data_IF_023633060846
#
_entry.id   IF_023633060846
#
_cell.length_a   1.000
_cell.length_b   1.000
_cell.length_c   1.000
_cell.angle_alpha   90.00
_cell.angle_beta   90.00
_cell.angle_gamma   90.00
#
_symmetry.space_group_name_H-M   'P 1'
#
loop_
_entity.id
_entity.type
_entity.pdbx_description
1 polymer ?
#
# COMPACT_ATOMS: atom_id res chain seq x y z
N UNK A 1 12.57 -19.89 -46.15
CA UNK A 1 13.62 -18.47 -46.22
C UNK A 1 12.58 -18.39 -44.07
N UNK A 2 13.41 -18.96 -43.19
CA UNK A 2 13.03 -18.80 -41.97
C UNK A 2 13.08 -17.13 -41.42
N UNK A 3 12.13 -16.42 -40.96
CA UNK A 3 11.86 -15.09 -40.69
C UNK A 3 12.60 -15.40 -39.15
N UNK A 4 13.57 -14.57 -39.07
CA UNK A 4 14.61 -14.41 -37.85
C UNK A 4 14.10 -13.26 -36.93
N UNK A 5 12.92 -13.74 -36.12
CA UNK A 5 12.81 -12.70 -35.05
C UNK A 5 13.23 -12.35 -34.63
N UNK A 6 13.74 -10.86 -34.37
CA UNK A 6 14.60 -9.91 -34.45
C UNK A 6 14.17 -9.92 -32.62
N UNK A 7 14.87 -10.53 -31.23
CA UNK A 7 14.19 -10.11 -30.33
C UNK A 7 14.06 -8.76 -29.79
N UNK A 8 12.54 -8.24 -29.72
CA UNK A 8 12.14 -7.59 -29.14
C UNK A 8 13.15 -6.68 -28.67
N UNK A 9 13.62 -5.76 -28.25
CA UNK A 9 14.43 -5.15 -27.50
C UNK A 9 13.50 -4.06 -26.40
N UNK A 10 13.41 -4.24 -25.25
CA UNK A 10 12.27 -3.45 -24.07
C UNK A 10 13.72 -2.20 -24.72
N UNK A 11 12.92 -1.19 -24.69
CA UNK A 11 13.41 0.45 -24.86
C UNK A 11 13.41 0.77 -23.15
N UNK A 12 14.46 1.91 -22.97
CA UNK A 12 15.17 2.20 -21.61
C UNK A 12 13.67 2.90 -21.41
N UNK A 13 12.81 3.77 -21.78
CA UNK A 13 11.51 4.55 -20.98
C UNK A 13 10.34 3.32 -20.33
N UNK A 14 10.48 2.38 -21.40
CA UNK A 14 9.78 0.65 -20.82
C UNK A 14 10.39 0.15 -19.17
N UNK A 15 11.83 0.43 -19.58
CA UNK A 15 12.53 -0.25 -18.37
C UNK A 15 12.47 0.91 -16.91
N UNK A 16 12.32 1.81 -17.29
CA UNK A 16 12.10 3.30 -16.13
C UNK A 16 11.32 2.58 -15.17
N UNK A 17 10.11 2.35 -15.71
CA UNK A 17 8.71 1.87 -15.02
C UNK A 17 9.41 0.04 -15.03
N UNK A 18 9.73 -0.34 -15.17
CA UNK A 18 10.37 -1.73 -14.23
C UNK A 18 10.80 -1.57 -13.19
N UNK A 19 11.96 -0.98 -13.50
CA UNK A 19 13.73 -0.98 -12.22
C UNK A 19 12.60 -0.39 -11.30
N UNK A 20 11.85 0.60 -10.94
CA UNK A 20 11.82 0.57 -9.54
C UNK A 20 11.01 -0.43 -8.72
N UNK A 21 10.48 -1.32 -9.43
CA UNK A 21 9.71 -2.51 -8.95
C UNK A 21 10.74 -3.52 -8.27
N UNK A 22 12.32 -3.84 -8.74
CA UNK A 22 13.38 -4.62 -8.36
C UNK A 22 13.50 -4.55 -6.66
N UNK A 23 13.45 -5.61 -6.20
CA UNK A 23 13.88 -5.51 -5.00
C UNK A 23 14.74 -5.52 -4.29
N UNK A 24 16.02 -5.47 -5.03
CA UNK A 24 17.44 -4.66 -4.53
C UNK A 24 18.25 -4.31 -5.55
N UNK A 25 19.18 -3.48 -4.96
CA UNK A 25 20.28 -3.44 -6.13
C UNK A 25 20.75 -4.45 -6.65
N UNK A 26 21.05 -5.45 -5.70
CA UNK A 26 21.62 -6.50 -6.57
C UNK A 26 20.70 -7.38 -7.43
N UNK A 27 19.22 -7.39 -7.68
CA UNK A 27 18.91 -7.41 -8.74
C UNK A 27 18.52 -6.56 -10.08
N UNK A 28 19.10 -5.03 -9.66
CA UNK A 28 18.97 -4.42 -11.26
C UNK A 28 20.26 -4.76 -11.57
N UNK A 29 21.59 -5.37 -10.87
CA UNK A 29 22.76 -5.39 -11.27
C UNK A 29 22.64 -6.24 -12.06
N UNK A 30 22.16 -7.68 -11.55
CA UNK A 30 22.21 -8.99 -12.60
C UNK A 30 21.15 -8.42 -13.44
N UNK A 31 19.92 -7.60 -13.77
CA UNK A 31 18.92 -7.45 -14.78
C UNK A 31 19.98 -6.60 -16.03
N UNK A 32 21.14 -6.13 -15.40
CA UNK A 32 21.67 -4.45 -16.28
C UNK A 32 22.90 -5.13 -16.70
N UNK A 33 23.68 -6.52 -16.69
CA UNK A 33 24.14 -7.78 -17.33
C UNK A 33 23.40 -8.44 -18.30
N UNK A 34 22.13 -8.40 -18.31
CA UNK A 34 21.24 -9.23 -19.01
C UNK A 34 20.68 -8.07 -20.45
N UNK A 35 20.65 -6.61 -20.20
CA UNK A 35 19.91 -5.95 -20.73
C UNK A 35 20.99 -4.55 -21.08
N UNK A 36 21.54 -4.45 -21.92
CA UNK A 36 22.30 -3.28 -22.00
C UNK A 36 21.20 -2.01 -22.19
N UNK A 37 20.24 -2.06 -22.59
CA UNK A 37 19.13 -0.18 -22.37
C UNK A 37 19.40 -0.03 -20.65
N UNK A 38 19.46 -1.33 -19.76
CA UNK A 38 19.49 -0.90 -18.51
C UNK A 38 20.03 -0.04 -17.93
N UNK A 39 21.42 0.49 -18.58
CA UNK A 39 22.22 1.48 -18.48
C UNK A 39 21.40 2.93 -18.29
N UNK A 40 20.80 2.82 -19.49
CA UNK A 40 20.06 4.11 -20.33
C UNK A 40 18.69 4.27 -18.98
N UNK A 41 18.38 3.74 -18.93
CA UNK A 41 17.02 3.82 -18.15
C UNK A 41 17.30 4.54 -16.34
N UNK A 42 18.74 3.03 -15.97
CA UNK A 42 19.29 3.82 -14.48
C UNK A 42 19.30 5.12 -14.78
N UNK A 43 20.38 6.45 -15.60
CA UNK A 43 20.66 7.15 -15.75
C UNK A 43 19.60 8.06 -16.02
N UNK A 44 17.98 7.86 -16.72
CA UNK A 44 17.14 8.58 -17.25
C UNK A 44 16.20 8.82 -15.84
N UNK A 45 16.64 7.64 -14.94
CA UNK A 45 15.31 7.83 -13.63
C UNK A 45 15.74 9.02 -12.47
N UNK A 46 14.72 9.66 -12.66
CA UNK A 46 14.86 11.43 -11.86
C UNK A 46 14.19 11.33 -10.00
N UNK A 47 13.57 9.99 -10.05
CA UNK A 47 13.39 9.83 -8.50
C UNK A 47 14.11 8.64 -8.03
N UNK A 48 14.62 8.64 -6.71
CA UNK A 48 15.55 7.38 -5.88
C UNK A 48 14.08 6.08 -5.79
N UNK A 49 14.63 5.17 -6.28
CA UNK A 49 13.88 4.07 -5.95
C UNK A 49 13.25 3.27 -4.63
N UNK A 50 14.14 3.98 -3.43
CA UNK A 50 14.05 3.38 -2.40
C UNK A 50 14.47 1.94 -2.16
N UNK A 51 15.14 1.46 -3.12
CA UNK A 51 15.74 -0.18 -2.80
C UNK A 51 16.28 -0.30 -1.50
N UNK A 52 15.60 -1.36 -0.89
CA UNK A 52 15.77 -1.76 1.06
C UNK A 52 16.91 -3.61 0.75
N UNK A 53 18.14 -3.51 0.86
CA UNK A 53 18.41 -4.53 0.93
C UNK A 53 18.66 -5.07 2.80
N UNK A 54 17.81 -6.11 2.05
CA UNK A 54 17.26 -6.74 3.84
C UNK A 54 18.61 -7.85 3.81
N UNK A 55 19.54 -7.44 4.16
CA UNK A 55 20.75 -8.07 4.48
C UNK A 55 20.88 -7.92 6.14
N UNK A 56 21.16 -9.17 6.48
CA UNK A 56 21.83 -9.18 8.65
C UNK A 56 22.67 -8.24 8.88
N UNK A 57 23.39 -7.67 8.33
CA UNK A 57 24.80 -6.43 8.13
C UNK A 57 23.70 -5.22 8.50
N UNK A 58 23.20 -4.71 7.62
CA UNK A 58 22.27 -3.41 7.01
C UNK A 58 20.95 -3.68 8.24
N UNK A 59 20.65 -4.64 8.81
CA UNK A 59 19.27 -4.37 9.86
C UNK A 59 19.98 -4.60 11.01
N UNK A 60 21.28 -4.72 11.36
CA UNK A 60 21.89 -4.60 12.62
C UNK A 60 22.68 -3.14 12.64
N UNK A 61 23.39 -2.81 11.56
CA UNK A 61 23.10 -0.79 11.33
C UNK A 61 22.30 0.20 10.87
N UNK A 62 20.84 -0.40 10.73
CA UNK A 62 19.67 0.46 10.58
C UNK A 62 19.97 1.81 9.67
N UNK A 63 20.97 2.24 8.48
CA UNK A 63 21.56 3.27 8.74
C UNK A 63 21.11 3.15 6.81
N UNK A 64 19.80 3.79 6.78
CA UNK A 64 19.25 3.93 5.83
C UNK A 64 19.86 4.94 5.00
N UNK A 65 21.02 6.05 5.43
CA UNK A 65 21.62 6.90 4.97
C UNK A 65 22.88 5.90 4.15
N UNK A 66 23.30 4.39 4.08
CA UNK A 66 24.13 4.40 3.00
C UNK A 66 23.63 3.51 2.05
N UNK A 67 22.16 3.11 2.21
CA UNK A 67 21.27 3.10 0.87
C UNK A 67 21.34 3.77 0.22
N UNK A 68 20.78 5.23 0.43
CA UNK A 68 20.80 6.32 0.01
C UNK A 68 21.92 6.73 -1.08
N UNK A 69 22.99 6.73 -0.23
CA UNK A 69 24.54 6.73 -0.77
C UNK A 69 24.67 5.91 -2.26
N UNK A 70 24.21 4.99 -2.01
CA UNK A 70 24.88 3.86 -2.41
C UNK A 70 23.56 4.01 -4.34
N UNK A 71 22.30 4.63 -4.29
CA UNK A 71 21.32 4.75 -5.19
C UNK A 71 21.97 6.09 -5.22
N UNK A 72 22.24 7.16 -4.96
CA UNK A 72 22.38 8.29 -5.76
C UNK A 72 24.11 8.05 -6.74
N UNK A 73 24.89 7.37 -6.24
CA UNK A 73 25.93 6.69 -7.12
C UNK A 73 25.53 6.04 -8.36
N UNK A 74 24.62 5.43 -7.79
CA UNK A 74 24.31 4.38 -9.14
C UNK A 74 23.19 5.27 -10.12
N UNK A 75 22.26 5.93 -9.55
CA UNK A 75 21.22 6.56 -10.39
C UNK A 75 21.34 7.94 -10.65
N UNK A 76 22.81 7.80 -11.48
CA UNK A 76 23.10 9.66 -11.90
C UNK A 76 22.48 10.67 -12.37
N UNK A 77 20.86 10.21 -12.49
CA UNK A 77 20.05 11.11 -13.11
C UNK A 77 19.00 11.56 -12.24
N UNK A 78 19.37 11.21 -10.75
CA UNK A 78 18.65 11.88 -9.49
C UNK A 78 18.44 12.92 -9.32
N UNK A 79 17.19 13.83 -10.17
CA UNK A 79 17.16 15.18 -9.66
C UNK A 79 16.00 15.63 -8.39
N UNK A 80 15.18 14.51 -8.01
CA UNK A 80 14.01 14.48 -6.71
C UNK A 80 14.62 13.25 -5.82
N UNK A 81 14.79 13.72 -4.57
CA UNK A 81 15.02 12.62 -3.69
C UNK A 81 14.12 12.53 -2.24
N UNK A 82 13.48 10.94 -2.41
CA UNK A 82 12.71 10.64 -1.64
C UNK A 82 13.08 9.44 -0.50
N UNK A 83 12.76 10.31 0.67
CA UNK A 83 13.86 9.93 1.95
C UNK A 83 12.94 10.94 3.02
N UNK A 84 13.05 10.24 4.64
CA UNK A 84 12.84 10.80 5.51
C UNK A 84 14.02 11.87 6.40
N UNK A 85 13.47 13.29 6.91
CA UNK A 85 14.17 13.97 7.16
C UNK A 85 15.61 13.56 8.25
N UNK A 86 15.75 12.61 9.29
CA UNK A 86 16.69 11.95 9.61
C UNK A 86 17.78 11.61 8.75
N UNK A 87 17.33 10.65 8.42
CA UNK A 87 18.24 9.81 6.80
C UNK A 87 18.83 11.34 6.18
N UNK A 88 18.13 12.37 5.95
CA UNK A 88 18.64 13.33 4.91
C UNK A 88 19.37 14.25 6.04
N UNK A 89 19.88 13.76 7.10
CA UNK A 89 20.80 14.72 7.82
C UNK A 89 22.10 14.20 8.53
N UNK A 90 22.07 12.59 7.77
CA UNK A 90 23.65 12.08 7.63
C UNK A 90 24.04 12.10 6.62
N UNK A 91 23.48 12.55 5.81
CA UNK A 91 24.05 12.43 4.10
C UNK A 91 24.96 13.61 4.22
N UNK A 92 26.46 13.70 3.11
CA UNK A 92 26.84 14.59 3.32
C UNK A 92 26.32 15.69 2.44
N UNK A 93 26.70 16.87 2.92
CA UNK A 93 25.86 18.10 2.39
C UNK A 93 26.28 17.89 0.44
N UNK A 94 27.59 17.17 0.14
CA UNK A 94 27.80 17.52 -1.62
C UNK A 94 27.02 16.36 -2.20
N UNK A 95 26.41 15.77 -1.74
CA UNK A 95 25.79 14.73 -2.17
C UNK A 95 24.20 15.52 -2.74
N UNK A 96 23.99 16.27 -1.80
CA UNK A 96 22.70 16.82 -1.61
C UNK A 96 22.46 18.12 -2.91
N UNK A 97 23.42 18.80 -3.08
CA UNK A 97 24.09 19.87 -3.88
C UNK A 97 23.38 19.72 -5.64
N UNK A 98 23.39 18.49 -6.10
CA UNK A 98 22.87 18.20 -7.36
C UNK A 98 21.17 17.79 -7.26
N UNK A 99 20.89 17.40 -6.05
CA UNK A 99 19.32 16.98 -6.23
C UNK A 99 18.58 18.59 -5.97
N UNK A 100 17.68 18.58 -6.42
CA UNK A 100 16.67 19.43 -7.01
C UNK A 100 15.64 19.75 -6.14
N UNK A 101 15.29 18.74 -6.08
CA UNK A 101 13.75 18.89 -5.32
C UNK A 101 13.44 17.60 -3.99
N UNK A 102 13.37 17.54 -3.01
CA UNK A 102 13.09 16.70 -1.48
C UNK A 102 11.77 16.57 -1.48
N UNK A 103 11.71 14.90 -1.51
CA UNK A 103 10.17 14.60 -0.81
C UNK A 103 9.70 14.14 0.38
N UNK A 104 9.95 14.47 1.46
CA UNK A 104 10.01 14.15 3.06
C UNK A 104 8.77 13.08 3.49
N UNK A 105 9.53 12.12 3.61
CA UNK A 105 8.45 10.70 3.75
C UNK A 105 7.82 11.19 5.29
N UNK A 106 8.38 11.62 6.32
CA UNK A 106 8.55 11.68 7.76
C UNK A 106 9.25 12.51 8.79
N UNK A 107 8.37 13.35 9.10
CA UNK A 107 9.22 14.45 10.29
C UNK A 107 8.49 14.07 11.14
N UNK A 108 9.63 13.68 12.39
CA UNK A 108 8.90 13.44 13.82
C UNK A 108 8.08 14.47 14.35
N UNK A 109 8.10 14.63 15.60
CA UNK A 109 6.96 15.67 16.56
C UNK A 109 7.85 16.65 17.07
N UNK A 110 8.82 17.44 16.26
CA UNK A 110 9.71 18.05 16.03
C UNK A 110 9.37 19.55 15.94
N UNK A 111 9.74 20.87 15.95
CA UNK A 111 9.56 22.08 14.81
C UNK A 111 10.88 21.99 14.16
N UNK A 112 10.89 22.56 13.28
CA UNK A 112 11.73 22.53 12.17
C UNK A 112 13.33 23.12 12.57
N UNK A 113 13.39 23.62 13.65
CA UNK A 113 14.82 23.89 14.16
C UNK A 113 15.03 23.27 14.64
N UNK A 114 14.91 21.66 15.00
CA UNK A 114 15.28 20.53 14.88
C UNK A 114 16.31 19.86 14.59
N UNK A 115 16.01 20.26 13.12
CA UNK A 115 16.48 19.47 11.86
C UNK A 115 17.91 20.83 11.35
N UNK A 116 18.79 20.90 11.82
CA UNK A 116 19.93 21.77 10.86
C UNK A 116 20.08 21.99 9.85
N UNK A 117 19.69 20.94 8.56
CA UNK A 117 19.38 20.67 7.25
C UNK A 117 18.28 21.63 7.12
N UNK A 118 16.90 21.45 7.48
CA UNK A 118 15.94 22.34 7.26
C UNK A 118 16.61 23.41 6.30
N UNK A 119 17.01 24.22 7.09
CA UNK A 119 16.96 25.39 6.44
C UNK A 119 18.14 25.43 5.27
N UNK A 120 18.72 24.31 4.97
CA UNK A 120 19.20 24.04 3.48
C UNK A 120 18.37 23.59 2.72
N UNK A 121 17.24 23.17 3.02
CA UNK A 121 16.76 22.62 2.07
C UNK A 121 15.06 22.71 1.98
N UNK A 122 14.37 23.70 2.44
CA UNK A 122 13.32 23.48 3.06
C UNK A 122 12.40 24.77 1.80
N UNK A 123 13.32 25.43 0.58
CA UNK A 123 13.00 26.05 -0.73
C UNK A 123 12.98 24.65 -1.90
N UNK A 124 13.48 23.75 -1.36
CA UNK A 124 13.82 22.73 -2.32
C UNK A 124 12.94 21.59 -1.75
N UNK A 125 11.51 21.72 -0.80
CA UNK A 125 10.77 20.58 -0.61
C UNK A 125 9.27 20.45 -1.18
N UNK A 126 9.53 19.16 -2.14
CA UNK A 126 8.43 19.36 -3.11
C UNK A 126 6.87 18.96 -2.85
N UNK A 127 7.17 17.90 -1.75
CA UNK A 127 6.14 16.86 -0.93
C UNK A 127 6.60 16.67 0.30
N UNK A 128 5.64 16.84 1.62
CA UNK A 128 6.35 16.74 3.08
C UNK A 128 4.98 16.09 3.76
N UNK A 129 5.08 15.49 4.20
CA UNK A 129 4.25 14.30 4.98
C UNK A 129 4.27 14.42 6.58
N UNK A 130 3.02 15.15 7.19
CA UNK A 130 3.36 15.83 8.67
C UNK A 130 2.32 15.18 9.32
N UNK A 131 2.58 14.78 11.04
CA UNK A 131 1.51 14.04 11.58
C UNK A 131 -0.04 15.53 12.20
N UNK A 132 -0.66 15.58 11.96
CA UNK A 132 -1.72 17.36 12.53
C UNK A 132 -1.13 17.76 13.31
N UNK A 133 -0.62 17.22 14.67
CA UNK A 133 0.00 18.17 15.62
C UNK A 133 1.40 19.16 15.02
N UNK A 134 2.14 18.55 14.16
CA UNK A 134 3.12 19.17 13.67
C UNK A 134 2.63 20.25 13.40
N UNK A 135 1.61 19.95 12.29
CA UNK A 135 1.56 21.21 11.19
C UNK A 135 1.33 22.26 11.87
N UNK A 136 1.04 23.00 13.07
CA UNK A 136 1.36 24.27 13.34
C UNK A 136 2.63 25.14 13.48
N UNK A 137 3.83 24.05 13.68
CA UNK A 137 5.22 24.06 13.81
C UNK A 137 5.65 24.24 12.70
N UNK A 138 4.96 24.01 11.61
CA UNK A 138 5.60 24.68 9.77
C UNK A 138 5.28 25.80 9.67
N UNK A 139 6.24 26.68 8.99
CA UNK A 139 5.41 27.86 8.59
C UNK A 139 5.46 27.15 6.80
N UNK A 140 4.22 26.70 6.74
CA UNK A 140 3.89 26.08 5.02
C UNK A 140 3.84 26.79 4.04
N UNK A 141 3.54 28.05 4.44
CA UNK A 141 3.79 29.45 3.42
C UNK A 141 5.10 29.58 2.84
N UNK A 142 5.94 29.32 3.91
CA UNK A 142 7.67 29.30 3.73
C UNK A 142 7.97 28.15 2.46
N UNK A 143 6.90 27.55 2.06
CA UNK A 143 7.78 26.47 1.18
C UNK A 143 7.15 26.87 -0.52
N UNK A 144 7.91 26.95 -0.82
CA UNK A 144 7.89 27.62 -2.41
C UNK A 144 7.45 26.62 -3.61
N UNK A 145 8.36 25.49 -3.23
CA UNK A 145 7.94 24.13 -4.62
C UNK A 145 7.10 23.31 -3.36
N UNK A 146 6.42 23.74 -2.86
CA UNK A 146 5.46 22.76 -1.94
C UNK A 146 4.26 21.99 -2.97
N UNK A 147 4.30 21.15 -3.87
CA UNK A 147 3.12 20.55 -4.49
C UNK A 147 1.86 19.53 -3.63
N UNK A 148 3.01 18.71 -2.87
CA UNK A 148 2.05 18.19 -2.20
C UNK A 148 1.78 17.76 -0.50
N UNK A 149 1.25 18.24 0.05
CA UNK A 149 1.42 18.14 1.29
C UNK A 149 0.01 16.84 1.78
N UNK A 150 0.78 15.53 2.83
CA UNK A 150 0.31 15.00 3.35
C UNK A 150 0.17 14.72 4.84
N UNK A 151 -0.94 14.87 5.45
CA UNK A 151 -1.11 15.16 6.83
C UNK A 151 -1.71 13.85 7.22
N UNK A 152 -1.05 13.76 8.15
CA UNK A 152 -1.61 12.06 9.17
C UNK A 152 -2.18 12.23 10.52
N UNK A 153 -3.62 12.48 10.70
CA UNK A 153 -4.59 13.01 11.31
C UNK A 153 -4.88 12.11 12.56
N UNK A 154 -4.85 11.14 12.16
CA UNK A 154 -5.43 9.75 13.12
C UNK A 154 -6.83 10.44 13.33
N UNK A 155 -7.29 9.72 14.91
CA UNK A 155 -8.58 10.55 15.46
C UNK A 155 -7.89 12.14 16.01
N UNK A 156 -7.07 13.20 15.70
CA UNK A 156 -7.17 13.87 16.36
C UNK A 156 -7.68 14.86 15.66
N UNK A 157 -8.64 15.69 15.98
CA UNK A 157 -9.40 16.81 15.39
C UNK A 157 -7.75 18.11 14.15
N UNK A 158 -8.62 18.52 13.43
CA UNK A 158 -7.46 19.63 12.53
C UNK A 158 -8.66 21.10 13.07
N UNK A 159 -7.33 21.88 13.65
CA UNK A 159 -8.15 23.55 13.64
C UNK A 159 -8.43 23.75 12.48
N UNK A 160 -9.64 24.85 11.98
CA UNK A 160 -10.19 25.31 10.76
C UNK A 160 -8.95 26.27 10.50
N UNK A 161 -7.82 26.90 11.13
CA UNK A 161 -6.52 27.70 10.64
C UNK A 161 -5.61 27.43 9.97
N UNK A 162 -6.03 26.34 8.48
CA UNK A 162 -5.26 26.01 7.37
C UNK A 162 -4.50 27.06 6.90
N UNK A 163 -3.33 27.43 6.87
CA UNK A 163 -3.06 28.33 5.60
C UNK A 163 -3.08 27.96 3.97
N UNK A 164 -3.61 26.68 3.88
CA UNK A 164 -3.79 26.04 2.48
C UNK A 164 -4.32 26.72 1.22
N UNK A 165 -5.09 27.70 1.55
CA UNK A 165 -5.47 28.57 0.27
C UNK A 165 -4.63 29.32 -0.09
N UNK A 166 -3.81 29.86 0.71
CA UNK A 166 -3.07 30.44 0.17
C UNK A 166 -1.33 29.97 -0.21
N UNK A 167 -1.29 28.88 -0.46
CA UNK A 167 -0.27 27.82 -0.85
C UNK A 167 -0.49 27.78 -2.56
N UNK A 168 -0.13 28.62 -3.16
CA UNK A 168 -0.36 28.57 -4.72
C UNK A 168 0.55 27.39 -5.56
N UNK A 169 1.35 27.14 -4.33
CA UNK A 169 2.37 26.13 -5.39
C UNK A 169 1.60 24.74 -5.27
N UNK A 170 0.69 24.54 -3.99
CA UNK A 170 0.05 23.36 -3.66
C UNK A 170 -0.72 22.65 -4.63
N UNK A 171 -0.68 21.38 -5.25
CA UNK A 171 -1.68 20.69 -6.01
C UNK A 171 -2.16 19.81 -5.72
N UNK A 172 -1.54 18.66 -4.19
CA UNK A 172 -2.14 17.80 -3.68
C UNK A 172 -2.13 18.11 -2.30
N UNK A 173 -3.41 17.77 -1.81
CA UNK A 173 -3.50 17.16 -0.15
C UNK A 173 -3.79 15.92 -0.29
N UNK A 174 -3.05 15.15 0.96
CA UNK A 174 -3.82 13.80 1.22
C UNK A 174 -3.95 13.92 2.83
N UNK A 175 -5.14 13.53 3.04
CA UNK A 175 -5.24 13.20 4.54
C UNK A 175 -5.70 12.00 5.01
N UNK A 176 -4.55 11.51 5.81
CA UNK A 176 -5.35 10.36 6.59
C UNK A 176 -5.78 10.51 7.52
N UNK A 177 -6.76 9.40 8.29
CA UNK A 177 -7.79 10.00 9.08
C UNK A 177 -8.67 8.85 9.16
N UNK A 178 -9.14 8.92 10.36
CA UNK A 178 -9.83 7.55 11.18
C UNK A 178 -11.81 7.84 9.75
N UNK A 179 -11.81 7.25 9.59
CA UNK A 179 -13.52 7.31 8.92
C UNK A 179 -14.34 7.75 9.67
N UNK A 180 -14.56 7.69 11.23
CA UNK A 180 -15.39 8.20 11.96
C UNK A 180 -15.19 9.74 12.08
N UNK A 181 -13.81 10.54 11.72
CA UNK A 181 -13.90 11.83 11.50
C UNK A 181 -13.78 12.23 9.71
N UNK A 182 -13.98 11.22 8.98
CA UNK A 182 -13.85 11.66 7.47
C UNK A 182 -14.52 13.14 6.97
N UNK A 183 -16.19 12.87 7.26
CA UNK A 183 -16.87 13.77 7.15
C UNK A 183 -16.68 15.34 7.72
N UNK A 184 -15.94 15.21 9.12
CA UNK A 184 -15.39 16.95 9.41
C UNK A 184 -14.32 17.25 8.37
N UNK A 185 -13.44 16.06 7.97
CA UNK A 185 -12.24 16.79 7.52
C UNK A 185 -12.86 16.87 6.12
N UNK A 186 -13.54 16.19 4.99
CA UNK A 186 -14.41 16.50 4.24
C UNK A 186 -15.24 17.66 4.11
N UNK A 187 -15.92 18.13 5.09
CA UNK A 187 -16.14 19.68 4.98
C UNK A 187 -15.30 20.98 5.20
N UNK A 188 -14.59 20.30 6.43
CA UNK A 188 -13.45 21.53 6.07
C UNK A 188 -12.28 21.74 5.28
N UNK A 189 -12.25 20.73 4.20
CA UNK A 189 -11.55 21.04 3.24
C UNK A 189 -12.54 20.78 1.42
N UNK A 190 -13.13 20.53 1.77
CA UNK A 190 -14.29 20.90 0.19
C UNK A 190 -14.44 22.59 0.02
N UNK A 191 -14.35 23.12 1.20
CA UNK A 191 -14.29 24.75 0.59
C UNK A 191 -12.88 24.77 0.18
N UNK A 192 -11.92 24.25 0.27
CA UNK A 192 -10.84 24.54 -0.10
C UNK A 192 -10.34 23.97 -1.54
N UNK A 193 -11.15 22.54 -2.36
CA UNK A 193 -11.33 22.08 -3.27
C UNK A 193 -11.65 23.34 -4.61
N UNK A 194 -10.42 23.74 -5.24
CA UNK A 194 -10.46 24.85 -6.67
C UNK A 194 -10.17 23.88 -7.46
N UNK A 195 -9.66 24.76 -8.99
CA UNK A 195 -9.62 23.73 -10.19
C UNK A 195 -8.11 23.01 -10.15
N UNK A 196 -7.27 23.64 -9.21
CA UNK A 196 -6.16 23.06 -9.14
C UNK A 196 -5.42 22.56 -8.07
N UNK A 197 -6.21 22.52 -6.91
CA UNK A 197 -6.07 21.56 -5.59
C UNK A 197 -6.50 20.55 -5.49
N UNK A 198 -6.08 19.45 -6.10
CA UNK A 198 -7.15 17.84 -5.67
C UNK A 198 -7.02 17.25 -4.12
N UNK A 199 -7.76 16.57 -3.42
CA UNK A 199 -7.96 16.40 -1.86
C UNK A 199 -7.97 14.98 -2.27
N UNK A 200 -7.26 14.60 -1.84
CA UNK A 200 -7.28 12.75 -1.36
C UNK A 200 -7.41 12.16 0.03
N UNK A 201 -8.56 11.43 0.64
CA UNK A 201 -8.62 10.98 1.50
C UNK A 201 -7.94 9.56 1.77
N UNK A 202 -7.71 9.13 2.93
CA UNK A 202 -7.10 7.85 3.24
C UNK A 202 -7.32 7.16 4.14
N UNK A 203 -8.60 6.24 4.50
CA UNK A 203 -9.28 6.10 5.58
C UNK A 203 -8.63 5.06 6.30
N UNK A 204 -8.71 4.91 7.85
CA UNK A 204 -8.67 3.67 8.73
C UNK A 204 -9.47 3.52 9.45
N UNK A 205 -10.29 2.19 9.84
CA UNK A 205 -10.96 1.74 10.57
C UNK A 205 -12.39 2.07 10.75
N UNK A 206 -12.46 2.17 9.00
CA UNK A 206 -14.18 2.52 8.50
C UNK A 206 -15.36 1.74 9.07
N UNK A 207 -16.47 2.14 9.39
CA UNK A 207 -17.27 1.79 10.14
C UNK A 207 -18.39 2.12 9.01
N UNK A 208 -19.61 0.62 9.43
CA UNK A 208 -20.34 1.00 8.45
C UNK A 208 -21.74 2.34 7.72
N UNK A 209 -21.96 3.23 9.37
CA UNK A 209 -22.26 4.66 9.46
C UNK A 209 -21.35 5.40 8.09
N UNK A 210 -19.96 5.52 8.19
CA UNK A 210 -19.22 6.26 7.41
C UNK A 210 -19.58 6.42 6.07
N UNK A 211 -19.95 4.90 5.32
CA UNK A 211 -20.24 4.80 4.52
C UNK A 211 -21.49 5.38 3.45
N UNK A 212 -22.55 6.11 4.71
CA UNK A 212 -23.35 6.82 4.11
C UNK A 212 -22.82 8.00 3.55
N UNK A 213 -21.62 8.92 3.79
CA UNK A 213 -20.71 10.02 3.71
C UNK A 213 -20.23 9.72 2.86
N UNK A 214 -19.44 9.12 2.68
CA UNK A 214 -18.24 8.27 1.35
C UNK A 214 -19.42 8.34 0.03
N UNK A 215 -20.73 7.53 0.41
CA UNK A 215 -21.46 7.42 -0.89
C UNK A 215 -21.97 8.73 -1.41
N UNK A 216 -22.34 9.92 -0.70
CA UNK A 216 -22.88 10.99 -0.82
C UNK A 216 -21.78 11.88 -1.37
N UNK A 217 -20.72 11.35 -1.51
CA UNK A 217 -19.33 12.44 -2.13
C UNK A 217 -19.59 12.75 -3.99
N UNK A 218 -18.82 13.96 -4.15
CA UNK A 218 -19.24 14.03 -5.78
C UNK A 218 -18.35 12.96 -6.48
N UNK A 219 -19.58 12.74 -7.86
CA UNK A 219 -18.59 11.67 -8.59
C UNK A 219 -17.64 11.47 -8.98
N UNK A 220 -16.72 12.60 -8.87
CA UNK A 220 -15.15 12.58 -9.03
C UNK A 220 -13.92 12.07 -7.95
N UNK A 221 -14.96 12.18 -6.85
CA UNK A 221 -14.04 11.99 -5.63
C UNK A 221 -13.92 10.82 -5.28
N UNK A 222 -12.33 10.03 -5.15
CA UNK A 222 -12.02 8.41 -4.88
C UNK A 222 -11.26 8.97 -3.48
N UNK A 223 -11.94 7.66 -2.56
CA UNK A 223 -11.60 7.19 -1.31
C UNK A 223 -10.69 6.12 -0.95
N UNK A 224 -9.11 6.79 -0.74
CA UNK A 224 -8.42 5.11 -0.34
C UNK A 224 -9.38 4.78 1.14
N UNK A 225 -9.58 3.44 0.68
CA UNK A 225 -9.34 2.74 2.03
C UNK A 225 -8.45 1.73 2.98
N UNK A 226 -7.92 2.15 4.12
CA UNK A 226 -6.69 0.92 4.68
C UNK A 226 -7.51 -0.08 4.87
N UNK A 227 -7.27 -1.22 4.23
CA UNK A 227 -7.33 -2.83 4.75
C UNK A 227 -7.21 -3.20 6.33
N UNK A 228 -8.07 -3.12 7.40
CA UNK A 228 -7.87 -3.17 8.79
C UNK A 228 -9.66 -3.28 9.06
N UNK A 229 -10.33 -4.72 8.78
CA UNK A 229 -11.16 -5.40 9.28
C UNK A 229 -12.76 -4.96 8.35
N UNK A 230 -12.44 -5.56 6.88
CA UNK A 230 -13.75 -4.59 6.69
C UNK A 230 -15.10 -4.50 7.47
N UNK A 231 -15.82 -3.74 7.23
CA UNK A 231 -17.02 -3.84 7.35
C UNK A 231 -18.25 -4.82 6.39
N UNK A 232 -19.27 -5.74 6.95
CA UNK A 232 -19.69 -6.52 6.44
C UNK A 232 -20.22 -6.58 5.01
N UNK A 233 -20.47 -5.47 4.86
CA UNK A 233 -21.41 -4.98 3.31
C UNK A 233 -20.35 -4.58 2.27
N UNK A 234 -20.01 -5.69 1.23
CA UNK A 234 -19.37 -5.89 0.23
C UNK A 234 -19.67 -4.70 -0.83
N UNK A 235 -20.92 -4.84 -0.76
CA UNK A 235 -21.18 -3.62 -2.36
C UNK A 235 -20.63 -2.36 -2.13
N UNK A 236 -20.39 -1.96 -0.79
CA UNK A 236 -19.69 -0.66 -0.75
C UNK A 236 -18.06 -0.48 -1.02
N UNK A 237 -17.34 -1.50 -1.02
CA UNK A 237 -16.25 -1.88 -1.49
C UNK A 237 -16.14 -1.97 -3.01
N UNK A 238 -16.89 -2.25 -3.88
CA UNK A 238 -17.00 -2.17 -5.31
C UNK A 238 -17.33 -1.53 -5.87
N UNK A 239 -18.17 0.18 -5.25
CA UNK A 239 -18.35 1.06 -5.85
C UNK A 239 -16.84 1.92 -6.14
N UNK A 240 -17.02 2.35 -7.60
CA UNK A 240 -15.75 3.03 -8.20
C UNK A 240 -15.58 4.34 -7.76
N UNK A 241 -16.45 4.72 -5.98
CA UNK A 241 -15.30 5.86 -5.53
C UNK A 241 -14.68 5.33 -4.62
N UNK A 242 -14.84 3.88 -4.02
CA UNK A 242 -13.48 3.48 -3.34
C UNK A 242 -12.75 2.40 -3.77
N UNK A 243 -11.25 2.76 -3.12
CA UNK A 243 -10.27 1.96 -3.86
C UNK A 243 -9.64 1.04 -2.23
N UNK A 244 -9.42 0.15 -2.23
CA UNK A 244 -9.18 -0.83 -1.27
C UNK A 244 -7.31 -0.47 -0.93
N UNK A 245 -6.78 -0.27 -0.23
CA UNK A 245 -4.95 -0.03 0.16
C UNK A 245 -4.65 -0.76 0.72
N UNK A 246 -3.71 -1.56 0.70
CA UNK A 246 -3.15 -2.62 1.28
C UNK A 246 -1.85 -2.16 2.41
N UNK A 247 -2.12 -2.93 3.59
CA UNK A 247 -1.01 -2.21 4.60
C UNK A 247 0.13 -2.64 4.37
N UNK A 248 0.41 -4.61 4.16
CA UNK A 248 1.58 -5.40 3.64
C UNK A 248 1.26 -6.41 2.93
N UNK A 249 1.73 -7.05 2.11
CA UNK A 249 1.80 -8.03 0.75
C UNK A 249 0.48 -8.31 0.48
N UNK A 250 -0.51 -7.53 0.12
CA UNK A 250 -1.32 -7.22 -0.66
C UNK A 250 -2.44 -8.19 0.61
N UNK A 251 -2.55 -8.28 1.61
CA UNK A 251 -3.25 -8.85 2.80
C UNK A 251 -5.05 -8.13 2.53
N UNK A 252 -5.91 -9.29 2.74
CA UNK A 252 -7.32 -8.92 3.23
C UNK A 252 -7.89 -9.72 3.77
N UNK A 253 -7.62 -8.79 5.18
CA UNK A 253 -7.93 -9.24 6.25
C UNK A 253 -10.17 -8.95 6.77
N UNK A 254 -10.24 -9.79 6.37
CA UNK A 254 -12.06 -9.59 6.09
C UNK A 254 -12.55 -10.70 7.08
N UNK A 255 -14.42 -9.81 7.62
CA UNK A 255 -14.95 -10.75 7.98
C UNK A 255 -15.44 -12.20 7.25
N UNK A 256 -16.09 -13.05 8.25
CA UNK A 256 -16.66 -14.78 7.27
C UNK A 256 -17.73 -14.34 6.99
N UNK A 257 -18.29 -13.12 6.82
CA UNK A 257 -19.42 -12.47 6.50
C UNK A 257 -19.45 -12.31 4.67
N UNK A 258 -18.37 -11.53 4.74
CA UNK A 258 -17.99 -11.14 3.41
C UNK A 258 -17.18 -12.01 2.60
N UNK A 259 -16.20 -13.30 2.88
CA UNK A 259 -15.92 -14.45 2.64
C UNK A 259 -16.96 -15.28 1.74
N UNK A 260 -17.96 -15.38 2.78
CA UNK A 260 -18.71 -16.32 2.34
C UNK A 260 -19.96 -15.59 1.02
N UNK A 261 -20.19 -14.25 0.93
CA UNK A 261 -20.82 -13.58 -0.52
C UNK A 261 -20.30 -14.07 -1.38
N UNK A 262 -20.92 -14.12 -2.08
CA UNK A 262 -20.56 -14.33 -3.59
C UNK A 262 -20.10 -13.44 -4.29
N UNK A 263 -20.71 -11.89 -3.99
CA UNK A 263 -19.72 -11.13 -4.60
C UNK A 263 -18.18 -10.86 -3.89
N UNK A 264 -17.79 -11.94 -3.40
CA UNK A 264 -16.17 -11.62 -2.82
C UNK A 264 -15.47 -11.90 -4.04
N UNK A 265 -15.85 -12.97 -4.73
CA UNK A 265 -14.82 -12.99 -5.83
C UNK A 265 -14.83 -11.86 -7.17
N UNK A 266 -15.82 -10.82 -7.13
CA UNK A 266 -15.51 -9.64 -7.58
C UNK A 266 -14.38 -8.74 -7.14
N UNK A 267 -14.70 -8.75 -5.96
CA UNK A 267 -13.72 -8.00 -5.31
C UNK A 267 -12.11 -8.53 -5.38
N UNK A 268 -11.70 -10.31 -4.96
CA UNK A 268 -10.83 -10.76 -5.61
C UNK A 268 -10.27 -10.22 -6.70
N UNK A 269 -11.04 -10.26 -7.63
CA UNK A 269 -10.84 -9.95 -9.12
C UNK A 269 -10.33 -9.05 -9.51
N UNK A 270 -10.80 -7.51 -8.46
CA UNK A 270 -10.27 -6.50 -9.13
C UNK A 270 -9.20 -6.03 -8.37
N UNK A 271 -8.49 -6.33 -6.97
CA UNK A 271 -7.57 -5.87 -6.59
C UNK A 271 -6.62 -7.02 -6.38
N UNK A 272 -6.71 -8.73 -6.57
CA UNK A 272 -5.69 -9.77 -6.57
C UNK A 272 -4.94 -9.52 -5.41
N UNK A 273 -5.49 -10.07 -4.09
CA UNK A 273 -4.52 -10.16 -3.22
C UNK A 273 -4.05 -11.34 -3.05
N UNK A 274 -2.51 -11.55 -2.72
CA UNK A 274 -1.78 -12.25 -1.88
C UNK A 274 -2.07 -13.35 -1.01
N UNK A 275 -2.74 -12.65 0.05
CA UNK A 275 -2.65 -13.25 1.13
C UNK A 275 -4.34 -12.79 1.67
N UNK A 276 -5.29 -13.98 2.41
CA UNK A 276 -6.66 -13.54 2.85
C UNK A 276 -6.50 -14.06 4.52
N UNK A 277 -6.98 -13.19 5.75
CA UNK A 277 -7.14 -13.24 6.99
C UNK A 277 -8.59 -13.67 6.95
N UNK A 278 -9.47 -14.44 7.28
CA UNK A 278 -10.92 -14.79 7.53
C UNK A 278 -10.71 -14.64 8.90
N UNK A 279 -12.01 -13.74 9.43
CA UNK A 279 -12.29 -13.51 10.93
C UNK A 279 -13.03 -13.73 11.47
N UNK A 280 -13.92 -14.33 12.47
CA UNK A 280 -15.03 -13.83 13.36
C UNK A 280 -15.95 -14.83 13.03
N UNK A 281 -17.23 -14.26 13.63
CA UNK A 281 -18.58 -15.47 13.22
C UNK A 281 -19.56 -14.78 13.01
N UNK A 282 -20.88 -16.14 12.14
CA UNK A 282 -21.92 -15.64 11.62
C UNK A 282 -22.94 -16.68 11.50
N UNK A 283 -24.28 -16.41 12.09
CA UNK A 283 -25.27 -17.07 11.78
C UNK A 283 -25.60 -17.41 10.34
N UNK A 284 -25.05 -17.84 9.84
CA UNK A 284 -25.87 -18.69 8.04
C UNK A 284 -26.86 -19.39 8.30
N UNK A 285 -27.47 -19.40 7.23
CA UNK A 285 -28.89 -20.46 6.91
C UNK A 285 -28.76 -21.09 5.91
N UNK A 286 -27.51 -21.14 5.22
CA UNK A 286 -27.39 -22.12 4.10
C UNK A 286 -25.72 -22.43 4.18
N UNK A 287 -25.55 -23.31 3.51
CA UNK A 287 -24.25 -23.74 3.41
C UNK A 287 -23.51 -23.71 2.38
N UNK A 288 -22.45 -22.67 2.06
CA UNK A 288 -21.36 -21.97 1.12
C UNK A 288 -20.36 -23.33 0.69
N UNK A 289 -20.67 -23.00 -0.70
CA UNK A 289 -19.20 -23.77 -1.34
C UNK A 289 -18.99 -22.23 -2.25
N UNK A 290 -17.61 -21.80 -1.61
CA UNK A 290 -16.29 -20.85 -1.62
C UNK A 290 -15.55 -21.54 -3.07
N UNK A 291 -15.42 -20.53 -4.55
CA UNK A 291 -14.83 -21.07 -5.04
C UNK A 291 -13.65 -20.41 -5.53
N UNK A 292 -12.05 -20.66 -5.09
CA UNK A 292 -11.30 -19.99 -5.16
C UNK A 292 -10.53 -20.25 -6.32
N UNK A 293 -10.36 -21.72 -6.69
CA UNK A 293 -9.92 -22.16 -7.56
C UNK A 293 -9.32 -21.05 -8.72
N UNK A 294 -9.74 -20.23 -9.39
CA UNK A 294 -9.05 -19.23 -10.87
C UNK A 294 -8.09 -18.05 -9.84
N UNK A 295 -7.99 -17.78 -8.63
CA UNK A 295 -7.30 -16.90 -7.68
C UNK A 295 -6.00 -17.26 -8.03
N UNK A 296 -4.96 -17.08 -8.60
CA UNK A 296 -3.58 -17.32 -9.25
C UNK A 296 -2.18 -16.57 -8.08
N UNK A 297 -3.10 -15.56 -8.02
CA UNK A 297 -2.50 -14.68 -7.05
C UNK A 297 -2.20 -15.31 -5.52
N UNK A 298 -3.13 -16.24 -5.35
CA UNK A 298 -3.58 -15.94 -3.71
C UNK A 298 -2.52 -17.42 -3.03
N UNK A 299 -1.36 -16.82 -2.41
CA UNK A 299 -0.68 -17.98 -2.02
C UNK A 299 -0.94 -18.35 -0.44
N UNK A 300 -1.54 -17.80 0.41
CA UNK A 300 -1.61 -17.53 1.88
C UNK A 300 -3.35 -17.44 1.97
N UNK A 301 -3.64 -18.70 2.60
CA UNK A 301 -5.02 -17.98 3.74
C UNK A 301 -4.99 -18.87 4.87
N UNK A 302 -5.53 -17.78 5.82
CA UNK A 302 -5.76 -17.73 6.88
C UNK A 302 -7.01 -17.75 7.54
N UNK A 303 -7.67 -18.68 8.80
CA UNK A 303 -8.99 -18.74 9.09
C UNK A 303 -9.19 -18.41 10.25
N UNK A 304 -9.21 -17.75 10.92
CA UNK A 304 -8.79 -17.14 12.36
C UNK A 304 -10.22 -17.05 13.56
N UNK A 305 -10.33 -17.74 14.60
CA UNK A 305 -11.59 -17.48 15.27
C UNK A 305 -12.92 -17.29 14.43
N UNK A 306 -13.02 -18.62 13.03
CA UNK A 306 -13.90 -18.65 12.49
C UNK A 306 -15.25 -19.42 12.93
N UNK A 307 -16.20 -18.79 13.06
CA UNK A 307 -17.41 -19.76 13.08
C UNK A 307 -18.49 -19.70 12.39
N UNK A 308 -19.03 -20.76 12.07
CA UNK A 308 -20.49 -20.73 11.26
C UNK A 308 -21.50 -21.74 11.78
N UNK A 309 -22.86 -21.30 11.50
CA UNK A 309 -24.02 -22.00 12.13
C UNK A 309 -23.70 -23.09 11.01
N UNK A 310 -23.91 -22.97 9.75
CA UNK A 310 -23.87 -24.08 8.64
C UNK A 310 -22.27 -23.85 8.08
N UNK A 311 -22.01 -25.64 7.97
CA UNK A 311 -20.60 -25.54 7.68
C UNK A 311 -20.24 -24.87 6.14
N UNK A 312 -18.58 -24.74 6.04
CA UNK A 312 -18.73 -23.93 4.26
C UNK A 312 -18.01 -25.51 4.02
N UNK A 313 -17.97 -25.09 2.53
CA UNK A 313 -16.53 -25.96 1.95
C UNK A 313 -15.75 -24.70 0.73
N UNK A 314 -14.43 -24.90 0.53
CA UNK A 314 -13.61 -24.32 0.28
C UNK A 314 -12.91 -25.05 -1.14
N UNK A 315 -12.92 -24.27 -2.64
CA UNK A 315 -12.39 -25.03 -3.36
C UNK A 315 -11.02 -23.95 -3.30
N UNK A 316 -9.73 -24.71 -3.20
CA UNK A 316 -8.54 -23.87 -2.96
C UNK A 316 -7.83 -23.75 -4.16
N UNK A 317 -7.14 -22.83 -4.38
CA UNK A 317 -6.24 -22.12 -5.25
C UNK A 317 -5.12 -23.40 -5.70
N UNK A 318 -4.74 -23.60 -6.69
CA UNK A 318 -3.74 -24.43 -6.83
C UNK A 318 -2.14 -23.61 -6.66
N UNK A 319 -2.07 -22.39 -6.42
CA UNK A 319 -0.87 -21.60 -6.00
C UNK A 319 -0.59 -21.33 -4.66
N UNK A 320 -1.43 -21.96 -3.73
CA UNK A 320 -1.79 -21.74 -2.29
C UNK A 320 -0.58 -22.85 -1.74
N UNK A 321 0.16 -21.80 -1.17
CA UNK A 321 1.26 -22.40 -0.36
C UNK A 321 1.73 -22.48 1.33
N UNK A 322 0.56 -22.06 1.76
CA UNK A 322 -0.08 -21.66 3.25
C UNK A 322 -0.95 -21.79 3.44
N UNK A 323 -1.66 -22.50 4.35
CA UNK A 323 -3.26 -22.89 4.62
C UNK A 323 -2.87 -22.69 6.54
N UNK A 324 -3.48 -22.02 6.99
CA UNK A 324 -3.32 -21.93 8.73
C UNK A 324 -5.14 -22.07 8.90
N UNK A 325 -5.27 -22.77 10.07
CA UNK A 325 -6.96 -22.46 10.45
C UNK A 325 -6.33 -22.37 11.80
N UNK A 326 -6.71 -21.46 12.68
CA UNK A 326 -6.61 -20.84 14.18
C UNK A 326 -7.55 -20.95 14.42
N UNK A 327 -8.04 -22.39 15.09
CA UNK A 327 -9.56 -22.84 15.85
C UNK A 327 -10.73 -22.38 15.23
N UNK A 328 -11.74 -22.70 14.91
CA UNK A 328 -12.91 -22.74 14.33
C UNK A 328 -13.79 -23.72 14.13
N UNK A 329 -15.08 -23.56 14.08
CA UNK A 329 -16.11 -24.34 13.58
C UNK A 329 -16.80 -24.31 12.34
N UNK A 330 -16.24 -24.29 11.33
CA UNK A 330 -16.79 -23.74 9.79
C UNK A 330 -16.50 -24.55 9.23
N UNK A 331 -15.56 -25.29 8.96
CA UNK A 331 -15.39 -26.46 8.08
C UNK A 331 -16.51 -27.66 7.46
N UNK A 332 -17.32 -28.29 6.48
CA UNK A 332 -17.19 -29.09 6.91
C UNK A 332 -16.35 -30.55 6.44
N UNK A 333 -17.00 -31.65 6.79
CA UNK A 333 -15.94 -32.71 6.71
C UNK A 333 -15.62 -33.12 5.15
N UNK A 334 -14.19 -32.95 4.76
CA UNK A 334 -13.61 -33.24 3.69
C UNK A 334 -13.99 -31.70 2.68
N UNK A 335 -14.24 -30.46 3.91
CA UNK A 335 -14.66 -28.90 3.13
C UNK A 335 -13.31 -28.42 2.13
N UNK A 336 -12.49 -29.23 2.65
CA UNK A 336 -11.15 -28.18 1.84
C UNK A 336 -10.96 -28.62 0.70
N UNK A 337 -11.76 -28.72 -0.50
CA UNK A 337 -11.79 -29.18 -1.12
C UNK A 337 -10.42 -28.63 -2.71
N UNK A 338 -9.92 -30.15 -3.14
CA UNK A 338 -8.88 -30.00 -4.07
C UNK A 338 -7.43 -29.45 -3.73
N UNK A 339 -7.51 -29.59 -1.66
CA UNK A 339 -6.17 -29.64 -0.90
C UNK A 339 -4.72 -29.92 -1.44
N UNK A 340 -5.10 -31.40 -2.25
CA UNK A 340 -3.97 -32.22 -3.02
C UNK A 340 -3.52 -31.78 -4.20
N UNK A 341 -4.23 -30.45 -4.81
CA UNK A 341 -4.03 -30.13 -5.88
C UNK A 341 -2.93 -28.37 -6.23
N UNK A 342 -2.81 -27.89 -4.33
CA UNK A 342 -2.16 -26.85 -3.83
C UNK A 342 -0.63 -26.89 -3.90
N UNK A 343 0.10 -25.89 -3.58
CA UNK A 343 1.95 -26.45 -2.91
C UNK A 343 1.79 -26.44 -1.74
N UNK A 344 0.72 -26.54 -0.54
CA UNK A 344 0.31 -27.08 1.07
C UNK A 344 1.24 -27.99 1.29
N UNK A 345 2.13 -27.64 2.11
CA UNK A 345 3.11 -28.86 2.42
C UNK A 345 2.36 -30.64 2.72
N UNK A 346 2.07 -31.69 2.62
CA UNK A 346 1.32 -32.86 3.46
C UNK A 346 1.43 -32.72 4.64
N UNK A 347 2.55 -32.76 5.63
CA UNK A 347 2.70 -32.38 6.67
C UNK A 347 1.79 -31.42 7.52
N UNK A 348 1.36 -30.42 7.20
CA UNK A 348 0.21 -30.37 7.43
C UNK A 348 -1.25 -30.16 7.57
N UNK A 349 -1.89 -31.40 6.69
CA UNK A 349 -2.37 -32.07 6.72
C UNK A 349 -3.45 -32.86 8.08
N UNK A 350 -2.42 -33.46 8.78
CA UNK A 350 -2.80 -33.23 10.59
C UNK A 350 -3.12 -32.48 11.12
N UNK A 351 -3.13 -31.18 10.93
CA UNK A 351 -3.85 -30.19 11.53
C UNK A 351 -5.11 -29.54 11.30
N UNK A 352 -5.46 -29.98 9.85
CA UNK A 352 -6.51 -29.57 9.28
C UNK A 352 -7.64 -30.78 9.61
N UNK A 353 -7.17 -32.05 10.53
CA UNK A 353 -8.37 -32.79 11.06
C UNK A 353 -9.19 -33.57 9.89
N UNK A 354 -10.53 -33.52 10.33
CA UNK A 354 -11.45 -33.90 9.30
C UNK A 354 -11.99 -33.35 8.12
N UNK A 355 -11.35 -32.04 7.76
CA UNK A 355 -11.52 -31.00 6.74
C UNK A 355 -11.07 -31.41 5.67
N UNK A 356 -9.79 -32.63 5.55
CA UNK A 356 -9.20 -32.99 4.73
C UNK A 356 -9.80 -33.99 3.95
N UNK A 357 -10.31 -33.52 2.85
CA UNK A 357 -10.48 -35.07 1.76
C UNK A 357 -10.35 -36.33 1.81
N UNK A 358 -11.33 -36.91 1.89
CA UNK A 358 -10.57 -38.77 1.92
C UNK A 358 -10.82 -39.08 0.48
N UNK A 359 -9.23 -39.37 0.42
CA UNK A 359 -9.36 -39.69 -0.96
C UNK A 359 -10.00 -41.01 -0.80
N UNK A 360 -10.91 -41.50 -2.13
CA UNK A 360 -11.49 -42.43 -2.72
C UNK A 360 -10.57 -42.90 -3.68
#
# INVERSE_FOLDING_TARGET
MSEINHPVKIEAVYLMSVIPHFISLNMLMRFHQVSHNCGEAITRLKVNPCYQELSLETILQNDQSIHIRKELQIFTGIDTLHTDINTLQQLPPELLVNVKLFEISYIQKQTPSSYPIWETIKDRVSRLILEVSCLPLFDLLSLPNLRRLEIRAGRNGLTENLPIRSMESLQTLVVYCDGSQFKTYYDLFEQFVCSKLRVLYKLNWVQPNDFEDILKLHPRSVIGIYLNELPPDINNYLSSKVVLLYYQKKEFRIPISIFIDQQFLALMKLYHPSMIDVRGDIENEESSIINLHEEHQLEEIIFNFVTTKEKISVILPKELKKLTINHGNFLKEGGLLQLQNTQVPRECYASYGDAVPKNN
#
